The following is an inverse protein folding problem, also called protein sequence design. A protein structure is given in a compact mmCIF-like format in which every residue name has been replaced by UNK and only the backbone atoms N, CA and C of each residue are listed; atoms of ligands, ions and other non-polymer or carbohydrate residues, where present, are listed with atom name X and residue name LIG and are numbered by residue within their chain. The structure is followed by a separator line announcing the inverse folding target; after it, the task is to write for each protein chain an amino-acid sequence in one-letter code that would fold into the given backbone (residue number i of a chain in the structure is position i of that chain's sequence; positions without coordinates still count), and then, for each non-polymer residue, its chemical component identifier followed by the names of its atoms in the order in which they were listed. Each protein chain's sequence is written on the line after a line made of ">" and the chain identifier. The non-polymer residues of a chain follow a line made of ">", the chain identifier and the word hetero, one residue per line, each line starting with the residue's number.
data_IF_100235371487
#
_entry.id   IF_100235371487
#
_cell.length_a   1.000
_cell.length_b   1.000
_cell.length_c   1.000
_cell.angle_alpha   90.00
_cell.angle_beta   90.00
_cell.angle_gamma   90.00
#
_symmetry.space_group_name_H-M   'P 1'
#
loop_
_entity.id
_entity.type
_entity.pdbx_description
1 polymer ?
#
# COMPACT_ATOMS: atom_id res chain seq x y z
N UNK A 1 -20.09 -23.78 9.16
CA UNK A 1 -19.71 -22.10 10.40
C UNK A 1 -18.58 -21.85 9.71
N UNK A 2 -17.41 -22.33 9.98
CA UNK A 2 -15.76 -21.82 9.94
C UNK A 2 -16.17 -20.94 8.56
N UNK A 3 -16.23 -21.30 7.09
CA UNK A 3 -16.50 -20.34 6.00
C UNK A 3 -16.63 -18.96 6.25
N UNK A 4 -17.74 -18.67 6.70
CA UNK A 4 -18.35 -17.56 6.79
C UNK A 4 -17.68 -16.92 7.87
N UNK A 5 -16.93 -17.21 8.81
CA UNK A 5 -16.36 -16.29 9.64
C UNK A 5 -15.04 -15.99 9.04
N UNK A 6 -14.19 -16.52 8.29
CA UNK A 6 -13.25 -16.81 7.79
C UNK A 6 -13.32 -15.65 7.01
N UNK A 7 -14.30 -15.72 6.23
CA UNK A 7 -14.54 -14.69 4.71
C UNK A 7 -14.76 -13.50 5.50
N UNK A 8 -15.16 -13.25 6.68
CA UNK A 8 -15.47 -11.61 7.48
C UNK A 8 -14.06 -11.17 8.45
N UNK A 9 -13.64 -12.33 8.81
CA UNK A 9 -11.95 -12.10 8.86
C UNK A 9 -11.30 -11.70 8.19
N UNK A 10 -10.75 -11.92 6.88
CA UNK A 10 -10.62 -11.60 5.31
C UNK A 10 -10.97 -9.97 5.18
N UNK A 11 -12.43 -9.77 5.25
CA UNK A 11 -12.94 -8.59 4.63
C UNK A 11 -12.85 -7.60 5.66
N UNK A 12 -12.95 -7.58 6.84
CA UNK A 12 -12.68 -6.23 7.81
C UNK A 12 -11.03 -6.35 7.96
N UNK A 13 -10.27 -7.36 8.13
CA UNK A 13 -8.54 -7.22 8.06
C UNK A 13 -8.47 -6.20 6.85
N UNK A 14 -8.86 -6.38 5.40
CA UNK A 14 -9.09 -5.53 4.56
C UNK A 14 -9.34 -4.39 4.50
N UNK A 15 -10.48 -4.10 5.08
CA UNK A 15 -11.28 -2.71 5.33
C UNK A 15 -10.11 -2.07 5.99
N UNK A 16 -9.64 -2.48 7.60
CA UNK A 16 -8.89 -1.91 8.51
C UNK A 16 -7.53 -1.48 8.05
N UNK A 17 -7.27 -2.06 6.97
CA UNK A 17 -5.66 -1.93 6.14
C UNK A 17 -6.31 -0.93 5.00
N UNK A 18 -6.95 -1.03 4.89
CA UNK A 18 -7.37 0.46 3.57
C UNK A 18 -8.01 1.91 4.34
N UNK A 19 -8.29 1.45 5.92
CA UNK A 19 -8.19 2.61 6.62
C UNK A 19 -6.80 3.15 6.88
N UNK A 20 -5.99 2.38 7.97
CA UNK A 20 -4.85 2.49 8.10
C UNK A 20 -4.02 3.28 6.97
N UNK A 21 -4.38 2.25 5.83
CA UNK A 21 -3.63 3.09 4.11
C UNK A 21 -3.59 4.44 3.97
N UNK A 22 -4.80 4.82 4.44
CA UNK A 22 -5.19 5.99 3.77
C UNK A 22 -4.98 7.44 5.26
N UNK A 23 -5.06 6.73 6.70
CA UNK A 23 -4.48 7.98 7.30
C UNK A 23 -2.69 8.28 7.54
N UNK A 24 -2.36 6.50 7.15
CA UNK A 24 -0.76 6.43 7.09
C UNK A 24 -0.15 7.78 5.80
N UNK A 25 -0.73 7.73 4.33
CA UNK A 25 -0.76 8.85 3.74
C UNK A 25 -1.15 9.79 4.07
N UNK A 26 -1.91 10.25 4.48
CA UNK A 26 -2.56 11.90 5.24
C UNK A 26 -1.20 12.20 5.88
N UNK A 27 -0.62 11.38 6.68
CA UNK A 27 0.58 11.93 7.52
C UNK A 27 1.91 12.13 7.26
N UNK A 28 2.14 11.18 5.91
CA UNK A 28 3.38 10.93 5.71
C UNK A 28 3.69 12.02 4.29
N UNK A 29 2.16 11.94 3.56
CA UNK A 29 2.37 12.97 2.13
C UNK A 29 3.42 14.04 2.16
N UNK A 30 3.04 15.27 3.45
CA UNK A 30 4.26 15.91 3.14
C UNK A 30 5.35 15.53 3.52
N UNK A 31 6.27 15.29 4.16
CA UNK A 31 7.46 14.47 3.91
C UNK A 31 8.17 13.87 2.45
N UNK A 32 7.33 13.15 1.85
CA UNK A 32 7.19 12.35 0.63
C UNK A 32 7.95 13.27 -0.75
N UNK A 33 6.67 14.39 -0.23
CA UNK A 33 7.18 16.09 -1.63
C UNK A 33 8.79 16.75 -0.79
N UNK A 34 8.69 16.81 0.23
CA UNK A 34 10.21 17.53 0.56
C UNK A 34 11.33 16.77 -0.03
N UNK A 35 10.99 15.43 0.35
CA UNK A 35 12.25 14.04 0.50
C UNK A 35 12.35 13.07 -0.40
N UNK A 36 11.29 13.29 -1.81
CA UNK A 36 11.35 12.25 -2.87
C UNK A 36 12.59 11.47 -2.82
N UNK A 37 13.76 11.74 -3.01
CA UNK A 37 15.18 11.04 -3.67
C UNK A 37 15.42 9.92 -2.13
N UNK A 38 15.02 10.50 -0.84
CA UNK A 38 15.33 9.36 0.26
C UNK A 38 14.48 8.51 -0.18
N UNK A 39 13.36 9.19 0.13
CA UNK A 39 12.01 7.62 -0.24
C UNK A 39 12.38 7.07 -1.18
N UNK A 40 12.89 7.24 -2.67
CA UNK A 40 13.15 6.20 -3.73
C UNK A 40 14.50 4.79 -3.23
N UNK A 41 14.87 6.02 -2.72
CA UNK A 41 16.04 5.09 -1.95
C UNK A 41 15.68 3.92 -1.01
N UNK A 42 15.08 4.47 0.41
CA UNK A 42 14.21 3.71 1.14
C UNK A 42 13.37 2.31 0.61
N UNK A 43 12.70 2.90 -0.65
CA UNK A 43 11.78 1.94 -1.48
C UNK A 43 12.50 0.83 -2.21
N UNK A 44 13.71 1.18 -2.44
CA UNK A 44 14.71 0.01 -3.27
C UNK A 44 15.29 -0.51 -1.99
N UNK A 45 15.55 -0.30 -0.63
CA UNK A 45 16.33 -0.82 0.47
C UNK A 45 15.13 -1.81 0.90
N UNK A 46 14.06 -1.38 0.77
CA UNK A 46 12.62 -2.52 1.58
C UNK A 46 12.67 -3.82 0.38
N UNK A 47 12.26 -2.83 -0.64
CA UNK A 47 12.13 -3.93 -1.91
C UNK A 47 13.47 -5.05 -1.61
N UNK A 48 14.99 -4.53 -1.53
CA UNK A 48 15.72 -5.82 -1.58
C UNK A 48 15.82 -6.33 -0.29
N UNK A 49 15.08 -5.92 0.82
CA UNK A 49 15.03 -6.79 2.01
C UNK A 49 13.76 -7.70 1.95
N UNK A 50 12.70 -7.04 1.23
CA UNK A 50 11.51 -8.12 0.86
C UNK A 50 12.01 -9.46 -0.42
N UNK A 51 13.29 -8.86 -0.89
CA UNK A 51 13.60 -10.50 -1.87
C UNK A 51 14.79 -11.31 -0.87
N UNK A 52 15.22 -10.57 -0.04
CA UNK A 52 16.22 -11.46 1.02
C UNK A 52 15.04 -12.16 1.77
N UNK A 53 14.01 -11.44 2.51
CA UNK A 53 12.85 -12.73 3.00
C UNK A 53 11.91 -13.49 2.20
N UNK A 54 11.93 -13.42 0.71
CA UNK A 54 11.39 -14.26 0.40
C UNK A 54 12.16 -15.52 0.32
N UNK A 55 13.59 -15.24 -0.19
CA UNK A 55 14.62 -16.02 -0.24
C UNK A 55 14.51 -17.07 0.99
N UNK A 56 14.80 -16.09 2.04
CA UNK A 56 14.66 -16.92 3.71
C UNK A 56 13.47 -17.66 3.81
N UNK A 57 12.06 -17.26 2.75
CA UNK A 57 10.77 -18.36 3.44
C UNK A 57 11.03 -19.94 2.61
N UNK A 58 11.62 -19.90 1.63
CA UNK A 58 12.09 -21.45 0.81
C UNK A 58 12.86 -22.63 2.26
N UNK A 59 13.17 -21.71 3.06
CA UNK A 59 13.85 -22.49 4.47
C UNK A 59 13.03 -22.30 5.84
N UNK A 60 11.31 -21.77 5.13
CA UNK A 60 10.88 -22.03 6.55
C UNK A 60 9.88 -22.93 6.69
N UNK A 61 8.95 -23.29 7.47
CA UNK A 61 7.56 -23.86 7.26
C UNK A 61 6.39 -23.52 6.54
N UNK A 62 6.43 -21.91 6.29
CA UNK A 62 5.67 -21.30 5.89
C UNK A 62 5.13 -21.55 4.05
N UNK A 63 6.28 -22.26 3.50
CA UNK A 63 6.13 -23.36 2.38
C UNK A 63 6.66 -22.62 1.83
N UNK A 64 7.05 -23.66 0.17
CA UNK A 64 7.88 -22.75 -0.76
C UNK A 64 6.71 -21.60 -1.71
N UNK A 65 6.06 -22.25 -1.77
CA UNK A 65 4.78 -21.36 -2.36
C UNK A 65 4.93 -19.91 -2.04
N UNK A 66 4.82 -19.68 -0.38
CA UNK A 66 4.69 -18.31 -0.23
C UNK A 66 5.84 -17.52 -0.42
N UNK A 67 7.21 -18.24 -0.66
CA UNK A 67 8.58 -17.58 -0.98
C UNK A 67 8.18 -16.97 -2.62
N UNK A 68 7.76 -18.50 -2.98
CA UNK A 68 8.12 -18.02 -4.75
C UNK A 68 7.19 -16.38 -5.06
N UNK A 69 5.64 -16.76 -4.22
CA UNK A 69 4.62 -15.48 -4.63
C UNK A 69 5.24 -14.44 -3.97
N UNK A 70 5.99 -14.01 -3.11
CA UNK A 70 7.03 -12.35 -2.76
C UNK A 70 7.62 -12.54 -3.22
N UNK A 71 8.46 -13.59 -4.27
CA UNK A 71 9.95 -13.06 -5.23
C UNK A 71 8.97 -12.44 -6.12
N UNK A 72 7.76 -13.09 -7.09
CA UNK A 72 7.26 -12.38 -8.06
C UNK A 72 6.79 -11.13 -7.95
N UNK A 73 6.14 -11.05 -6.81
CA UNK A 73 5.57 -9.71 -6.27
C UNK A 73 6.21 -8.81 -6.25
N UNK A 74 7.35 -9.23 -4.91
CA UNK A 74 8.79 -7.96 -5.39
C UNK A 74 9.35 -7.52 -6.66
N UNK A 75 9.30 -8.78 -7.15
CA UNK A 75 9.58 -8.18 -9.12
C UNK A 75 8.90 -7.14 -9.17
N UNK A 76 7.31 -7.72 -9.53
CA UNK A 76 6.76 -6.60 -10.33
C UNK A 76 6.60 -5.17 -9.55
N UNK A 77 6.97 -5.14 -8.24
CA UNK A 77 7.30 -4.00 -7.43
C UNK A 77 8.81 -3.11 -7.98
N UNK A 78 9.61 -3.94 -8.10
CA UNK A 78 11.10 -3.76 -8.34
C UNK A 78 10.82 -2.97 -10.16
N UNK A 79 9.95 -3.28 -10.85
CA UNK A 79 9.74 -3.22 -12.31
C UNK A 79 9.63 -1.28 -11.97
N UNK A 80 8.26 -1.11 -11.10
CA UNK A 80 7.16 -0.02 -10.91
C UNK A 80 8.96 1.27 -10.40
N UNK A 81 9.82 0.75 -9.05
CA UNK A 81 10.77 1.43 -8.43
C UNK A 81 11.54 1.77 -9.91
N UNK A 82 12.06 1.09 -10.64
CA UNK A 82 12.80 1.41 -12.13
C UNK A 82 12.32 1.83 -12.79
N UNK A 83 10.92 2.11 -13.37
CA UNK A 83 10.70 2.45 -14.81
C UNK A 83 9.63 4.13 -14.72
N UNK A 84 9.10 4.07 -13.16
CA UNK A 84 7.87 4.70 -12.63
C UNK A 84 8.54 6.05 -12.06
N UNK A 85 8.96 5.41 -10.44
CA UNK A 85 9.35 5.74 -8.91
C UNK A 85 9.90 7.47 -9.58
N UNK A 86 9.38 8.23 -9.35
CA UNK A 86 8.50 8.67 -8.03
C UNK A 86 6.96 8.84 -8.93
N UNK A 87 6.74 9.09 -9.99
CA UNK A 87 5.91 9.59 -10.86
C UNK A 87 4.94 8.16 -11.81
N UNK A 88 5.04 7.45 -10.90
CA UNK A 88 4.14 6.01 -11.38
C UNK A 88 2.50 6.36 -11.92
N UNK A 89 2.72 5.76 -13.21
CA UNK A 89 1.22 5.99 -14.12
C UNK A 89 0.48 4.59 -13.51
N UNK A 90 -0.70 4.63 -13.49
CA UNK A 90 -2.05 4.13 -12.54
C UNK A 90 -2.11 2.84 -13.49
N UNK A 91 -1.98 3.26 -14.97
CA UNK A 91 -2.45 2.32 -16.19
C UNK A 91 -1.05 1.58 -16.23
N UNK A 92 -0.21 1.82 -15.78
CA UNK A 92 1.24 1.23 -16.10
C UNK A 92 0.71 -0.74 -15.79
N UNK A 93 1.58 -1.44 -16.82
CA UNK A 93 1.28 -2.97 -16.50
C UNK A 93 2.04 -3.37 -15.58
N UNK A 94 3.07 -2.56 -15.06
CA UNK A 94 3.72 -3.26 -13.84
C UNK A 94 3.41 -2.52 -12.55
N UNK A 95 2.56 -1.47 -12.49
CA UNK A 95 2.15 -1.01 -11.63
C UNK A 95 0.52 -2.08 -10.83
N UNK A 96 -0.35 -2.69 -12.03
CA UNK A 96 -1.15 -3.42 -12.66
C UNK A 96 -0.93 -4.32 -11.12
N UNK A 97 -0.61 -5.42 -12.34
CA UNK A 97 0.60 -6.45 -11.72
C UNK A 97 1.34 -6.62 -10.27
N UNK A 98 1.56 -5.74 -10.25
CA UNK A 98 2.30 -5.04 -8.55
C UNK A 98 0.82 -5.46 -7.48
N UNK A 99 -0.02 -4.12 -7.98
CA UNK A 99 -1.06 -4.61 -7.00
C UNK A 99 -2.00 -5.76 -6.95
N UNK A 100 -2.27 -6.39 -8.14
CA UNK A 100 -2.49 -7.57 -8.56
C UNK A 100 -2.19 -9.07 -7.75
N UNK A 101 -0.55 -8.71 -7.68
CA UNK A 101 0.67 -9.62 -6.71
C UNK A 101 0.39 -9.30 -5.56
N UNK A 102 0.28 -8.24 -5.22
CA UNK A 102 0.02 -7.62 -3.75
C UNK A 102 -1.34 -8.46 -2.65
N UNK A 103 -2.40 -8.27 -3.62
CA UNK A 103 -3.50 -9.07 -3.39
C UNK A 103 -3.82 -10.85 -2.75
N UNK A 104 -3.26 -11.21 -4.61
CA UNK A 104 -2.78 -13.27 -4.21
C UNK A 104 -1.73 -13.37 -3.30
N UNK A 105 -0.67 -12.17 -2.85
CA UNK A 105 0.17 -12.64 -1.84
C UNK A 105 -0.73 -12.39 -0.28
N UNK A 106 -1.26 -11.33 -0.23
CA UNK A 106 -2.18 -10.66 0.54
C UNK A 106 -3.21 -12.61 0.70
N UNK A 107 -4.05 -12.55 0.43
CA UNK A 107 -4.71 -13.84 0.49
C UNK A 107 -3.74 -15.31 0.77
N UNK A 108 -2.91 -15.38 0.10
CA UNK A 108 -1.52 -16.36 0.20
C UNK A 108 -1.50 -16.65 2.08
N UNK A 109 -0.73 -15.28 2.15
CA UNK A 109 -0.39 -15.17 3.63
C UNK A 109 -1.41 -15.53 5.00
N UNK A 110 -2.39 -15.15 4.03
CA UNK A 110 -3.16 -15.07 5.55
C UNK A 110 -4.10 -16.69 5.64
N UNK A 111 -4.05 -17.20 4.69
CA UNK A 111 -3.97 -18.58 4.85
C UNK A 111 -3.04 -19.49 5.86
N UNK A 112 -1.98 -19.14 5.27
CA UNK A 112 -0.62 -19.39 5.97
C UNK A 112 -0.94 -19.21 7.50
N UNK A 113 -0.92 -17.72 7.72
CA UNK A 113 -1.18 -17.84 9.24
C UNK A 113 -2.61 -18.47 9.64
N UNK A 114 -3.12 -19.10 9.44
CA UNK A 114 -4.38 -19.77 9.80
C UNK A 114 -4.06 -21.24 10.38
N UNK A 115 -2.88 -21.61 9.37
CA UNK A 115 -2.56 -23.20 9.23
C UNK A 115 -1.42 -22.99 10.14
N UNK A 116 -0.87 -21.69 11.03
CA UNK A 116 0.62 -22.24 10.99
C UNK A 116 0.48 -21.06 12.93
N UNK A 117 1.32 -21.93 13.76
CA UNK A 117 0.62 -21.10 15.14
C UNK A 117 2.14 -20.45 15.37
N UNK A 118 1.76 -19.32 14.73
CA UNK A 118 2.67 -18.06 14.52
C UNK A 118 2.01 -16.81 16.02
N UNK A 119 3.06 -16.50 16.54
CA UNK A 119 3.00 -15.21 17.47
C UNK A 119 2.13 -13.78 16.43
N UNK A 120 0.93 -13.66 17.21
CA UNK A 120 0.86 -12.14 16.49
C UNK A 120 1.28 -11.14 16.04
N UNK A 121 2.16 -10.82 16.77
CA UNK A 121 3.24 -9.58 16.54
C UNK A 121 4.28 -9.70 15.55
N UNK A 122 4.62 -11.34 15.69
CA UNK A 122 5.60 -11.48 14.16
C UNK A 122 4.93 -12.00 13.04
N UNK A 123 2.98 -12.56 12.89
CA UNK A 123 2.39 -12.42 12.11
C UNK A 123 2.08 -10.78 11.09
N UNK A 124 2.05 -10.10 12.26
CA UNK A 124 2.11 -8.89 11.88
C UNK A 124 3.23 -8.42 11.02
N UNK A 125 4.29 -8.28 11.65
CA UNK A 125 5.38 -7.74 11.65
C UNK A 125 5.86 -8.25 10.10
N UNK A 126 5.38 -9.78 9.39
CA UNK A 126 5.46 -10.16 8.33
C UNK A 126 4.63 -9.58 7.19
N UNK A 127 3.55 -9.13 7.79
CA UNK A 127 2.20 -8.95 7.10
C UNK A 127 2.54 -7.68 6.74
N UNK A 128 2.88 -6.39 7.48
CA UNK A 128 3.22 -4.89 7.22
C UNK A 128 4.46 -5.07 6.54
N UNK A 129 5.21 -5.33 6.33
CA UNK A 129 7.01 -5.26 6.03
C UNK A 129 6.49 -6.14 4.52
N UNK A 130 6.33 -7.13 4.40
CA UNK A 130 6.56 -8.35 3.04
C UNK A 130 5.66 -8.07 2.11
N UNK A 131 4.10 -7.68 2.78
CA UNK A 131 2.99 -7.59 1.59
C UNK A 131 2.79 -6.24 1.51
N UNK A 132 2.55 -5.55 2.25
CA UNK A 132 1.68 -4.35 2.88
C UNK A 132 2.86 -3.19 2.32
N UNK A 133 4.23 -2.98 2.73
CA UNK A 133 4.93 -2.10 3.00
C UNK A 133 5.40 -1.34 1.16
N UNK A 134 5.70 -1.90 0.52
CA UNK A 134 5.77 -1.60 -1.17
C UNK A 134 4.66 -0.64 -1.70
N UNK A 135 3.48 -1.71 -1.82
CA UNK A 135 2.14 -0.86 -2.16
C UNK A 135 1.96 0.55 -1.45
N UNK A 136 1.94 0.42 -0.53
CA UNK A 136 2.08 1.52 0.99
C UNK A 136 2.83 2.98 -0.08
N UNK A 137 4.42 2.21 0.43
CA UNK A 137 5.39 3.35 -0.05
C UNK A 137 4.72 3.81 -1.83
N UNK A 138 4.62 3.02 -2.88
CA UNK A 138 4.15 3.11 -4.31
C UNK A 138 3.03 4.39 -4.31
N UNK A 139 1.99 4.31 -3.22
CA UNK A 139 0.68 5.03 -3.30
C UNK A 139 1.15 6.34 -2.27
N UNK A 140 1.82 6.18 -1.35
CA UNK A 140 1.95 7.50 -1.12
C UNK A 140 2.78 8.36 -2.02
N UNK A 141 3.60 7.36 -2.32
CA UNK A 141 4.15 8.47 -3.89
C UNK A 141 3.52 9.03 -5.01
N UNK A 142 2.91 8.42 -5.42
CA UNK A 142 1.82 8.52 -6.60
C UNK A 142 0.70 9.85 -5.52
N UNK A 143 0.49 9.92 -5.11
CA UNK A 143 -0.40 11.15 -4.45
C UNK A 143 0.45 12.16 -4.16
N UNK A 144 1.31 12.15 -3.58
CA UNK A 144 2.44 13.12 -3.46
C UNK A 144 2.45 13.75 -4.68
N UNK A 145 2.86 13.26 -5.62
CA UNK A 145 3.11 13.41 -6.94
C UNK A 145 1.76 14.13 -7.68
N UNK A 146 0.45 14.09 -7.59
CA UNK A 146 -0.42 14.62 -8.14
C UNK A 146 -0.32 15.91 -7.60
N UNK A 147 -0.53 16.11 -6.11
CA UNK A 147 -0.56 17.47 -6.18
C UNK A 147 0.36 18.78 -6.11
N UNK A 148 1.96 17.91 -6.39
CA UNK A 148 3.07 19.07 -6.90
C UNK A 148 2.89 19.77 -8.00
N UNK A 149 1.94 19.33 -9.14
CA UNK A 149 1.60 19.52 -10.65
C UNK A 149 0.44 20.06 -10.81
N UNK A 150 0.00 20.53 -9.44
CA UNK A 150 -1.65 20.94 -9.60
C UNK A 150 -1.21 22.43 -10.08
N UNK A 151 0.00 22.91 -8.88
CA UNK A 151 0.31 24.39 -8.75
C UNK A 151 0.58 25.56 -10.50
N UNK A 152 1.31 24.34 -11.17
CA UNK A 152 2.27 25.06 -12.51
C UNK A 152 1.68 24.66 -13.30
N UNK A 153 0.46 23.54 -13.69
CA UNK A 153 0.33 23.35 -15.12
C UNK A 153 -1.03 23.13 -15.60
N UNK A 154 -2.02 24.81 -15.68
CA UNK A 154 -3.42 24.30 -16.51
C UNK A 154 -3.77 23.39 -17.17
N UNK A 155 -2.71 22.90 -17.97
CA UNK A 155 -3.08 21.76 -19.42
C UNK A 155 -3.03 20.38 -19.05
N UNK A 156 -2.81 19.90 -17.80
CA UNK A 156 -3.01 18.26 -18.06
C UNK A 156 -4.12 17.82 -17.44
N UNK A 157 -4.71 16.70 -17.80
CA UNK A 157 -6.14 16.18 -17.64
C UNK A 157 -6.10 16.24 -16.06
N UNK A 158 -7.39 16.70 -15.17
CA UNK A 158 -7.13 16.28 -14.09
C UNK A 158 -7.86 14.88 -13.76
N UNK A 159 -6.74 14.50 -12.86
CA UNK A 159 -6.77 12.84 -12.56
C UNK A 159 -8.03 12.75 -11.43
N UNK A 160 -8.84 11.74 -12.64
CA UNK A 160 -10.59 11.56 -12.11
C UNK A 160 -10.22 11.06 -10.57
N UNK A 161 -9.20 10.76 -10.33
CA UNK A 161 -9.03 10.22 -8.32
C UNK A 161 -8.77 11.64 -7.38
N UNK A 162 -8.17 12.70 -7.94
CA UNK A 162 -8.30 13.70 -6.71
C UNK A 162 -9.29 14.27 -7.29
N UNK A 163 -10.16 14.48 -8.40
CA UNK A 163 -11.54 14.84 -8.11
C UNK A 163 -12.73 13.84 -7.29
N UNK A 164 -12.59 12.75 -7.33
CA UNK A 164 -13.30 11.99 -6.43
C UNK A 164 -12.91 11.90 -4.83
N UNK A 165 -11.71 11.75 -5.10
CA UNK A 165 -11.39 12.17 -3.41
C UNK A 165 -11.68 13.27 -2.70
N UNK A 166 -11.11 14.68 -3.48
CA UNK A 166 -11.93 16.08 -3.50
C UNK A 166 -13.13 16.07 -2.58
N UNK A 167 -13.98 15.37 -3.61
CA UNK A 167 -15.77 15.38 -3.52
C UNK A 167 -16.34 14.53 -2.27
N UNK A 168 -15.35 13.27 -2.16
CA UNK A 168 -15.85 12.69 -0.41
C UNK A 168 -15.17 13.30 0.48
N UNK A 169 -14.29 13.93 0.49
CA UNK A 169 -13.42 14.82 1.59
C UNK A 169 -14.23 16.11 1.88
N UNK A 170 -15.14 16.70 0.78
CA UNK A 170 -15.59 17.67 1.15
C UNK A 170 -17.23 17.07 1.87
N UNK A 171 -17.62 15.86 1.31
CA UNK A 171 -19.14 15.38 1.97
C UNK A 171 -18.88 14.89 2.67
N UNK A 172 -17.70 14.06 3.64
CA UNK A 172 -17.16 14.31 4.73
C UNK A 172 -17.16 15.32 5.68
N UNK A 173 -16.40 16.31 5.39
CA UNK A 173 -16.72 17.39 5.58
C UNK A 173 -17.57 18.64 6.08
N UNK A 174 -18.64 18.12 5.17
CA UNK A 174 -20.12 18.82 5.35
C UNK A 174 -21.22 17.64 6.32
N UNK A 175 -21.13 16.17 6.79
CA UNK A 175 -21.31 15.19 7.49
C UNK A 175 -21.06 15.88 9.08
N UNK A 176 -19.67 15.87 8.93
CA UNK A 176 -18.82 16.38 10.61
C UNK A 176 -19.82 17.76 10.94
N UNK A 177 -20.17 17.77 12.41
CA UNK A 177 -21.25 18.68 12.81
C UNK A 177 -19.88 20.11 13.20
N UNK A 178 -20.41 21.13 12.59
CA UNK A 178 -19.74 22.56 12.21
C UNK A 178 -19.26 22.76 14.05
N UNK A 179 -17.91 22.44 14.07
CA UNK A 179 -17.96 22.78 15.47
C UNK A 179 -17.50 24.48 15.46
N UNK A 180 -18.79 24.69 15.50
CA UNK A 180 -19.18 26.38 15.16
C UNK A 180 -18.11 26.97 16.63
N UNK A 181 -17.58 27.81 15.84
CA UNK A 181 -16.31 28.87 16.99
C UNK A 181 -17.24 30.36 17.05
N UNK A 182 -18.25 29.60 18.31
CA UNK A 182 -18.60 30.76 19.35
C UNK A 182 -17.49 31.24 20.29
N UNK A 183 -16.79 31.65 19.56
CA UNK A 183 -15.73 32.94 20.34
C UNK A 183 -16.49 33.89 19.87
N UNK A 184 -16.97 34.72 20.49
CA UNK A 184 -17.64 35.94 20.76
C UNK A 184 -16.60 36.80 22.02
#
# INVERSE_FOLDING_TARGET
>A
MIPIFFISQLIVSLVLIVLILFAFIYSVMPFVEERVSIVKHFARALNIFNFAMGFLLFFTEYGKSVALITIVTNLAWLSVLYHGFPFISLTSIDFILGLIGTLGLHCWWMVIFLETDVSGSFALFLYIAVIWAMPLVCLISLISTDESLGEDNKSRPKSFWASFIEKKLQWVKSMLPHTGDKLD
#
